data_IF_565697652774
#
_entry.id   IF_565697652774
#
_cell.length_a   1.000
_cell.length_b   1.000
_cell.length_c   1.000
_cell.angle_alpha   90.00
_cell.angle_beta   90.00
_cell.angle_gamma   90.00
#
_symmetry.space_group_name_H-M   'P 1'
#
loop_
_entity.id
_entity.type
_entity.pdbx_description
1 polymer ?
#
# COMPACT_ATOMS: atom_id res chain seq x y z
N UNK A 1 4.29 2.73 -15.68
CA UNK A 1 4.07 4.40 -15.27
C UNK A 1 3.77 4.64 -16.63
N UNK A 2 2.39 5.58 -16.36
CA UNK A 2 1.37 6.08 -17.52
C UNK A 2 1.24 7.47 -17.07
N UNK A 3 1.29 8.51 -18.28
CA UNK A 3 0.62 9.68 -17.84
C UNK A 3 -0.81 9.98 -18.57
N UNK A 4 -2.00 10.16 -17.45
CA UNK A 4 -3.57 9.89 -18.19
C UNK A 4 -3.39 11.47 -18.69
N UNK A 5 -4.15 11.52 -19.84
CA UNK A 5 -4.96 13.07 -20.38
C UNK A 5 -6.26 13.38 -19.47
N UNK A 6 -6.09 14.44 -19.02
CA UNK A 6 -7.49 14.77 -17.95
C UNK A 6 -8.47 15.53 -18.99
N UNK A 7 -7.97 17.38 -19.04
CA UNK A 7 -8.79 18.25 -19.92
C UNK A 7 -7.94 19.14 -20.75
N UNK A 8 -7.94 19.78 -21.62
CA UNK A 8 -7.39 20.68 -21.99
C UNK A 8 -8.41 22.18 -21.54
N UNK A 9 -7.79 23.49 -21.16
CA UNK A 9 -8.02 24.81 -21.11
C UNK A 9 -8.31 25.29 -22.74
N UNK A 10 -8.94 26.89 -22.50
CA UNK A 10 -8.80 26.85 -23.90
C UNK A 10 -7.89 28.24 -23.90
N UNK A 11 -6.45 28.40 -23.68
CA UNK A 11 -5.26 28.64 -23.63
C UNK A 11 -4.45 27.79 -23.64
N UNK A 12 -4.71 26.50 -24.26
CA UNK A 12 -3.93 24.91 -25.01
C UNK A 12 -2.88 24.44 -23.22
N UNK A 13 -3.45 25.18 -22.48
CA UNK A 13 -2.76 24.47 -21.30
C UNK A 13 -3.35 22.87 -20.93
N UNK A 14 -2.63 21.88 -20.96
CA UNK A 14 -3.31 20.36 -21.23
C UNK A 14 -3.12 19.86 -19.35
N UNK A 15 -4.11 19.61 -18.87
CA UNK A 15 -3.95 18.91 -17.51
C UNK A 15 -3.89 17.04 -17.28
N UNK A 16 -2.68 16.80 -16.94
CA UNK A 16 -2.89 15.22 -16.95
C UNK A 16 -2.37 15.34 -15.37
N UNK A 17 -2.39 13.82 -15.27
CA UNK A 17 -1.66 12.93 -14.43
C UNK A 17 -0.83 11.78 -14.52
N UNK A 18 -0.08 11.23 -13.47
CA UNK A 18 0.99 10.35 -13.37
C UNK A 18 0.59 9.39 -12.41
N UNK A 19 0.56 7.91 -12.87
CA UNK A 19 0.43 6.58 -12.55
C UNK A 19 1.53 5.87 -12.61
N UNK A 20 1.89 5.89 -11.53
CA UNK A 20 3.03 4.34 -11.68
C UNK A 20 2.29 2.37 -10.53
N UNK A 21 2.43 2.21 -11.05
CA UNK A 21 2.23 0.95 -10.19
C UNK A 21 3.37 -0.24 -10.25
N UNK A 22 4.10 -0.52 -8.87
CA UNK A 22 5.34 -1.19 -8.51
C UNK A 22 4.80 -2.53 -8.19
N UNK A 23 5.96 -3.51 -8.39
CA UNK A 23 5.83 -4.89 -7.80
C UNK A 23 7.35 -5.13 -7.33
N UNK A 24 7.43 -4.80 -6.26
CA UNK A 24 9.09 -5.22 -5.56
C UNK A 24 9.71 -6.45 -5.14
N UNK A 25 10.46 -6.85 -4.79
CA UNK A 25 10.84 -8.34 -4.46
C UNK A 25 10.40 -8.31 -3.20
N UNK A 26 9.85 -9.89 -3.18
CA UNK A 26 8.88 -10.29 -2.36
C UNK A 26 9.71 -11.14 -1.11
N UNK A 27 10.99 -11.55 -1.35
CA UNK A 27 11.92 -11.81 -0.14
C UNK A 27 13.12 -11.31 -0.38
N UNK A 28 13.51 -10.23 0.05
CA UNK A 28 14.93 -9.71 0.54
C UNK A 28 15.51 -10.30 1.30
N UNK A 29 15.67 -11.60 1.73
CA UNK A 29 16.31 -12.03 3.12
C UNK A 29 17.06 -10.45 4.02
N UNK A 30 18.31 -10.52 4.08
CA UNK A 30 18.81 -9.44 5.36
C UNK A 30 19.41 -8.66 4.44
N UNK A 31 19.50 -8.58 2.84
CA UNK A 31 19.93 -7.53 2.20
C UNK A 31 18.39 -6.45 1.90
N UNK A 32 19.02 -5.20 1.53
CA UNK A 32 18.52 -4.01 1.56
C UNK A 32 17.50 -4.11 -0.21
N UNK A 33 17.23 -4.90 -0.34
CA UNK A 33 17.10 -5.00 -2.21
C UNK A 33 15.53 -4.13 -2.56
N UNK A 34 14.55 -4.13 -1.13
CA UNK A 34 13.39 -3.18 -1.71
C UNK A 34 13.42 -1.79 -1.47
N UNK A 35 14.48 -1.67 -0.79
CA UNK A 35 14.67 0.02 -0.33
C UNK A 35 16.07 0.26 -1.91
N UNK A 36 16.37 -0.24 -2.19
CA UNK A 36 16.98 -0.10 -3.12
C UNK A 36 16.37 -0.22 -4.56
N UNK A 37 15.35 -0.91 -5.01
CA UNK A 37 14.18 -0.65 -5.87
C UNK A 37 13.59 0.77 -5.45
N UNK A 38 13.15 0.93 -4.79
CA UNK A 38 12.57 1.69 -4.56
C UNK A 38 12.96 3.19 -4.09
N UNK A 39 14.35 3.63 -4.51
CA UNK A 39 15.22 4.39 -4.68
C UNK A 39 15.42 4.28 -6.44
N UNK A 40 15.51 3.27 -7.17
CA UNK A 40 15.74 3.45 -8.39
C UNK A 40 14.17 3.79 -9.18
N UNK A 41 13.07 3.49 -8.33
CA UNK A 41 11.82 4.05 -8.61
C UNK A 41 11.54 5.42 -8.56
N UNK A 42 12.04 5.92 -7.66
CA UNK A 42 12.08 7.73 -7.67
C UNK A 42 12.78 8.03 -8.97
N UNK A 43 14.11 7.45 -9.29
CA UNK A 43 14.94 7.86 -10.61
C UNK A 43 13.74 7.83 -11.57
N UNK A 44 13.10 6.40 -11.71
CA UNK A 44 12.44 6.42 -12.68
C UNK A 44 11.82 7.01 -13.35
N UNK A 45 10.65 7.06 -12.06
CA UNK A 45 9.48 8.13 -11.97
C UNK A 45 9.73 9.80 -12.29
N UNK A 46 11.16 9.93 -12.04
CA UNK A 46 11.17 11.13 -12.30
C UNK A 46 11.24 11.61 -13.97
N UNK A 47 12.22 10.69 -14.05
CA UNK A 47 12.88 10.29 -15.84
C UNK A 47 11.58 10.40 -16.99
N UNK A 48 10.58 9.88 -16.27
CA UNK A 48 9.55 9.77 -16.81
C UNK A 48 8.45 10.84 -16.94
N UNK A 49 8.66 11.25 -15.85
CA UNK A 49 7.92 12.52 -15.89
C UNK A 49 8.35 14.19 -16.55
N UNK A 50 10.03 13.46 -16.86
CA UNK A 50 10.58 14.70 -17.84
C UNK A 50 10.58 14.63 -18.66
N UNK A 51 10.68 13.08 -19.37
CA UNK A 51 10.30 12.70 -20.67
C UNK A 51 8.76 13.02 -21.53
N UNK A 52 7.92 12.77 -20.67
CA UNK A 52 6.69 13.00 -21.26
C UNK A 52 5.85 14.38 -21.40
N UNK A 53 6.37 15.19 -20.27
CA UNK A 53 5.53 16.03 -19.97
C UNK A 53 5.82 17.75 -21.26
N UNK A 54 4.98 18.15 -21.45
CA UNK A 54 5.08 19.27 -22.42
C UNK A 54 5.30 20.42 -21.58
N UNK A 55 5.56 21.17 -22.20
CA UNK A 55 6.34 22.54 -21.40
C UNK A 55 4.36 23.51 -21.42
N UNK A 56 3.09 22.63 -21.90
CA UNK A 56 1.89 23.39 -21.38
C UNK A 56 1.35 22.42 -20.66
N UNK A 57 1.79 21.52 -20.13
CA UNK A 57 0.87 20.65 -18.86
C UNK A 57 0.85 20.81 -17.90
N UNK A 58 0.15 20.77 -17.21
CA UNK A 58 -0.31 20.88 -15.90
C UNK A 58 -0.59 19.76 -15.17
N UNK A 59 0.32 19.17 -14.01
CA UNK A 59 0.11 18.13 -13.70
C UNK A 59 -0.65 18.17 -12.24
N UNK A 60 -1.89 17.66 -12.61
CA UNK A 60 -2.75 17.37 -11.66
C UNK A 60 -2.88 16.41 -10.12
N UNK A 61 -2.19 15.35 -10.43
CA UNK A 61 -2.05 13.83 -9.72
C UNK A 61 -0.90 13.53 -10.18
N UNK A 62 -0.08 12.82 -9.01
CA UNK A 62 1.26 11.89 -9.26
C UNK A 62 1.03 10.88 -8.11
N UNK A 63 0.93 9.55 -8.89
CA UNK A 63 0.18 8.55 -7.82
C UNK A 63 1.36 7.57 -8.20
N UNK A 64 1.75 6.87 -6.92
CA UNK A 64 2.31 5.94 -7.03
C UNK A 64 1.85 4.60 -6.43
N UNK A 65 1.63 3.36 -6.94
CA UNK A 65 0.69 2.53 -6.10
C UNK A 65 1.84 0.93 -6.18
N UNK A 66 0.55 -0.34 -5.42
CA UNK A 66 1.34 -1.45 -6.19
C UNK A 66 1.39 -2.54 -4.91
N UNK A 67 2.28 -3.48 -5.17
CA UNK A 67 2.99 -4.52 -4.00
C UNK A 67 4.43 -3.55 -3.69
N UNK A 68 4.34 -3.32 -2.54
CA UNK A 68 5.37 -2.58 -2.21
C UNK A 68 6.20 -4.40 -1.37
N UNK A 69 5.76 -5.07 -1.10
CA UNK A 69 6.45 -6.48 -0.01
C UNK A 69 6.93 -6.37 0.94
N UNK A 70 6.68 -4.66 1.56
CA UNK A 70 6.99 -4.76 2.72
C UNK A 70 5.87 -3.49 3.73
N UNK A 71 5.80 -3.64 5.16
CA UNK A 71 5.02 -2.81 5.43
C UNK A 71 5.45 -1.71 6.02
N UNK A 72 4.91 -1.26 6.71
CA UNK A 72 5.27 0.11 8.05
C UNK A 72 5.26 -0.22 9.25
N UNK A 73 5.74 -1.49 9.52
CA UNK A 73 5.89 -1.68 10.93
C UNK A 73 6.98 -2.81 11.61
N UNK A 74 6.84 -3.52 10.83
CA UNK A 74 8.05 -4.49 10.95
C UNK A 74 9.57 -4.07 11.11
N UNK A 75 10.35 -5.07 11.76
CA UNK A 75 11.72 -4.27 12.14
C UNK A 75 12.27 -4.78 10.81
N UNK A 76 12.24 -6.05 9.97
CA UNK A 76 12.63 -5.82 9.17
C UNK A 76 12.23 -5.03 8.00
N UNK A 77 12.06 -4.35 8.29
CA UNK A 77 11.45 -3.07 6.71
C UNK A 77 11.96 -1.81 7.40
N UNK A 78 12.24 -1.65 8.08
CA UNK A 78 12.81 -0.06 8.73
C UNK A 78 13.21 0.90 8.52
N UNK A 79 14.40 -0.08 7.15
CA UNK A 79 15.39 0.88 5.97
C UNK A 79 13.65 1.36 4.99
N UNK A 80 12.66 0.65 5.01
CA UNK A 80 11.78 1.10 3.83
C UNK A 80 10.99 2.48 4.50
N UNK A 81 10.73 2.13 5.89
CA UNK A 81 9.65 3.25 6.84
C UNK A 81 10.65 4.96 6.62
N UNK A 82 11.92 4.91 6.52
CA UNK A 82 12.33 6.26 6.22
C UNK A 82 13.11 6.61 4.98
N UNK A 83 12.72 5.16 4.26
CA UNK A 83 12.89 5.64 2.79
C UNK A 83 12.62 7.21 2.20
N UNK A 84 13.55 7.76 1.39
CA UNK A 84 13.14 9.39 0.53
C UNK A 84 11.95 9.40 -0.09
N UNK A 85 11.19 8.12 -0.66
CA UNK A 85 10.24 8.01 -1.44
C UNK A 85 8.64 8.79 -0.73
N UNK A 86 8.47 8.16 1.12
CA UNK A 86 7.85 8.71 1.58
C UNK A 86 8.11 10.37 2.40
N UNK A 87 9.31 10.69 1.54
CA UNK A 87 9.10 12.13 2.08
C UNK A 87 8.83 12.98 0.86
N UNK A 88 8.58 12.29 -0.69
CA UNK A 88 8.15 13.13 -1.65
C UNK A 88 6.89 12.61 -1.68
N UNK A 89 6.16 11.24 -1.59
CA UNK A 89 4.93 10.86 -1.81
C UNK A 89 4.57 10.22 -0.11
N UNK A 90 3.57 10.39 -0.23
CA UNK A 90 2.35 10.92 1.34
C UNK A 90 1.39 9.33 1.27
N UNK A 91 1.71 8.49 2.03
CA UNK A 91 0.80 7.22 2.16
C UNK A 91 -0.43 7.45 3.57
N UNK A 92 -1.57 7.27 2.92
CA UNK A 92 -2.82 7.92 4.08
C UNK A 92 -2.99 7.03 4.72
N UNK A 93 -2.19 6.14 4.88
CA UNK A 93 -2.57 4.71 6.21
C UNK A 93 -1.40 5.17 6.90
N UNK A 94 -0.43 5.75 6.85
CA UNK A 94 0.81 5.90 7.68
C UNK A 94 0.61 7.10 8.66
N UNK A 95 0.70 6.82 9.77
CA UNK A 95 0.56 8.13 10.86
C UNK A 95 1.88 8.87 11.07
N UNK A 96 2.65 7.94 11.25
CA UNK A 96 4.37 8.02 10.58
C UNK A 96 4.83 6.86 10.33
N UNK A 97 6.34 7.15 10.36
CA UNK A 97 7.08 5.95 9.80
C UNK A 97 7.15 5.21 11.50
N UNK A 98 7.07 3.83 10.62
CA UNK A 98 6.74 3.03 11.88
C UNK A 98 5.65 2.65 12.72
N UNK A 99 4.93 3.70 11.77
CA UNK A 99 3.28 3.41 12.73
C UNK A 99 2.18 3.73 11.45
N UNK A 100 1.39 2.88 11.10
CA UNK A 100 -0.19 2.91 10.66
C UNK A 100 -1.31 4.04 11.43
N UNK A 101 -2.08 4.54 10.75
CA UNK A 101 -3.37 4.60 11.61
C UNK A 101 -3.98 3.34 12.15
N UNK A 102 -4.98 3.76 13.29
CA UNK A 102 -5.16 2.44 13.84
C UNK A 102 -6.91 1.65 13.58
N UNK A 103 -6.90 2.53 12.12
CA UNK A 103 -8.13 1.99 11.32
C UNK A 103 -7.37 1.24 9.88
N UNK A 104 -6.23 1.03 9.69
CA UNK A 104 -5.47 0.56 8.76
C UNK A 104 -5.13 -0.80 9.14
N UNK A 105 -5.77 -2.01 7.91
CA UNK A 105 -5.02 -2.99 8.37
C UNK A 105 -4.57 -3.81 7.54
N UNK A 106 -3.88 -4.92 7.88
CA UNK A 106 -2.83 -5.49 6.65
C UNK A 106 -3.37 -5.72 5.53
N UNK A 107 -2.69 -6.38 4.53
CA UNK A 107 -3.56 -6.38 3.09
C UNK A 107 -2.70 -7.71 2.87
N UNK A 108 -2.22 -8.45 3.06
CA UNK A 108 -1.16 -9.38 2.95
C UNK A 108 -2.02 -11.23 3.74
N UNK A 109 -2.68 -12.04 3.09
CA UNK A 109 -3.12 -12.87 3.73
C UNK A 109 -2.26 -14.11 4.51
N UNK A 110 -2.98 -14.94 5.35
CA UNK A 110 -1.53 -16.33 5.43
C UNK A 110 -2.41 -17.30 4.69
N UNK A 111 -1.93 -17.34 3.34
CA UNK A 111 -1.67 -18.34 2.33
C UNK A 111 -2.85 -19.64 2.77
N UNK A 112 -2.32 -20.66 3.95
CA UNK A 112 -2.67 -22.09 4.42
C UNK A 112 -4.30 -21.38 4.79
N UNK A 113 -4.44 -20.53 5.33
CA UNK A 113 -6.11 -19.56 5.62
C UNK A 113 -6.96 -19.58 4.31
N UNK A 114 -6.56 -18.65 3.54
CA UNK A 114 -7.42 -18.42 1.98
C UNK A 114 -8.65 -19.08 1.82
N UNK A 115 -8.76 -20.67 1.87
CA UNK A 115 -10.07 -21.27 1.48
C UNK A 115 -10.71 -21.93 2.76
N UNK A 116 -10.69 -21.36 4.06
CA UNK A 116 -11.35 -21.49 5.05
C UNK A 116 -12.85 -21.16 5.13
N UNK A 117 -13.49 -21.93 5.43
CA UNK A 117 -14.95 -22.13 5.72
C UNK A 117 -15.51 -20.81 5.87
N UNK A 118 -14.40 -20.09 6.76
CA UNK A 118 -14.85 -19.02 7.20
C UNK A 118 -14.44 -17.53 6.55
N UNK A 119 -14.39 -17.93 4.88
CA UNK A 119 -14.22 -17.06 4.30
C UNK A 119 -14.75 -17.16 2.57
N UNK A 120 -16.13 -17.70 3.26
CA UNK A 120 -16.54 -18.72 1.88
C UNK A 120 -17.03 -17.61 0.85
N UNK A 121 -17.38 -15.97 1.11
CA UNK A 121 -17.99 -14.87 0.83
C UNK A 121 -17.27 -13.73 0.92
N UNK A 122 -17.77 -12.84 0.37
CA UNK A 122 -16.80 -11.59 0.66
C UNK A 122 -17.62 -10.47 1.75
N UNK A 123 -18.75 -10.97 1.80
CA UNK A 123 -18.99 -10.32 3.11
C UNK A 123 -18.57 -10.92 4.49
N UNK A 124 -18.35 -11.69 4.20
CA UNK A 124 -18.07 -12.92 5.53
C UNK A 124 -16.80 -12.48 5.34
N UNK A 125 -15.80 -12.33 5.05
CA UNK A 125 -14.71 -12.25 4.52
C UNK A 125 -14.25 -10.42 5.54
N UNK A 126 -15.88 -9.87 4.73
CA UNK A 126 -15.36 -8.40 5.53
C UNK A 126 -15.94 -8.24 6.92
N UNK A 127 -16.86 -9.09 7.42
CA UNK A 127 -17.09 -9.10 9.22
C UNK A 127 -15.78 -9.27 9.56
N UNK A 128 -15.17 -11.13 9.21
CA UNK A 128 -13.65 -11.03 9.84
C UNK A 128 -12.72 -10.15 9.69
N UNK A 129 -12.43 -9.12 8.35
CA UNK A 129 -11.73 -7.99 8.77
C UNK A 129 -11.89 -6.79 9.48
N UNK A 130 -13.03 -6.35 9.82
CA UNK A 130 -13.53 -6.24 11.19
C UNK A 130 -13.44 -6.22 12.55
N UNK A 131 -13.37 -7.51 12.65
CA UNK A 131 -13.33 -7.93 13.98
C UNK A 131 -11.65 -8.28 14.01
N UNK A 132 -11.18 -7.49 14.83
CA UNK A 132 -9.70 -7.66 15.53
C UNK A 132 -8.88 -9.01 15.62
N UNK A 133 -9.46 -9.87 16.13
CA UNK A 133 -8.89 -10.89 17.12
C UNK A 133 -9.17 -12.28 15.49
N UNK A 134 -10.23 -11.84 15.06
CA UNK A 134 -10.52 -12.58 13.63
C UNK A 134 -10.05 -12.42 12.56
N UNK A 135 -9.21 -10.96 12.60
CA UNK A 135 -8.34 -10.78 11.70
C UNK A 135 -7.10 -11.39 11.47
N UNK A 136 -6.34 -11.38 12.59
CA UNK A 136 -5.10 -11.90 12.92
C UNK A 136 -5.15 -13.39 12.53
N UNK A 137 -6.46 -13.84 12.60
CA UNK A 137 -6.58 -15.73 12.28
C UNK A 137 -6.05 -15.74 10.83
N UNK A 138 -6.07 -15.25 9.63
CA UNK A 138 -6.27 -14.63 8.28
C UNK A 138 -5.42 -13.45 7.90
N UNK A 139 -5.00 -12.50 8.19
CA UNK A 139 -3.88 -11.27 7.86
C UNK A 139 -2.48 -11.41 8.66
N UNK A 140 -1.72 -11.76 7.90
CA UNK A 140 0.05 -11.96 7.91
C UNK A 140 0.33 -10.06 9.15
N UNK A 141 0.62 -11.20 10.20
CA UNK A 141 1.48 -9.83 11.29
C UNK A 141 2.14 -9.20 10.69
N UNK A 142 2.19 -7.73 11.26
CA UNK A 142 3.91 -6.32 10.96
C UNK A 142 4.86 -7.06 11.70
N UNK A 143 5.44 -8.35 11.73
CA UNK A 143 6.49 -8.52 12.70
C UNK A 143 7.62 -9.51 12.02
N UNK A 144 7.83 -9.30 10.91
CA UNK A 144 8.82 -9.50 10.22
C UNK A 144 10.20 -8.69 10.85
N UNK A 145 10.86 -10.12 10.67
CA UNK A 145 12.47 -9.35 11.51
C UNK A 145 13.28 -9.75 10.01
N UNK A 146 13.56 -10.94 9.41
CA UNK A 146 13.66 -11.39 7.88
C UNK A 146 13.42 -11.71 7.07
N UNK A 147 13.08 -11.31 5.89
CA UNK A 147 12.16 -11.71 4.78
C UNK A 147 12.77 -13.06 4.33
N UNK A 148 11.79 -14.12 4.46
CA UNK A 148 11.59 -15.49 3.92
C UNK A 148 10.50 -15.74 3.32
N UNK A 149 10.06 -16.68 2.35
CA UNK A 149 9.05 -17.59 1.64
C UNK A 149 8.55 -18.12 2.78
N UNK A 150 8.84 -18.33 4.09
CA UNK A 150 8.20 -18.87 5.12
C UNK A 150 6.93 -18.07 5.77
N UNK A 151 7.15 -16.38 5.59
CA UNK A 151 6.00 -15.76 5.74
C UNK A 151 4.57 -15.75 4.89
N UNK A 152 4.50 -16.09 3.94
CA UNK A 152 3.22 -16.67 3.33
C UNK A 152 2.53 -17.81 3.87
N UNK A 153 3.32 -18.63 4.50
CA UNK A 153 2.86 -20.13 4.94
C UNK A 153 2.36 -19.93 6.52
N UNK A 154 3.23 -18.38 7.39
CA UNK A 154 3.25 -18.30 8.56
C UNK A 154 1.66 -18.63 9.09
N UNK A 155 1.74 -19.43 10.51
CA UNK A 155 0.20 -19.51 10.84
C UNK A 155 0.73 -18.28 12.26
N UNK A 156 -0.74 -17.52 12.62
CA UNK A 156 -1.43 -17.22 13.56
C UNK A 156 -0.19 -17.76 15.13
N UNK A 157 -0.09 -16.90 15.88
CA UNK A 157 0.74 -16.97 17.31
C UNK A 157 0.09 -17.57 18.17
N UNK A 158 0.11 -18.65 18.83
CA UNK A 158 -1.14 -18.85 20.42
C UNK A 158 -0.04 -18.73 21.37
N UNK A 159 -1.17 -18.27 22.59
CA UNK A 159 -0.27 -18.25 23.71
C UNK A 159 -0.21 -19.93 24.48
N UNK A 160 0.17 -20.04 25.97
CA UNK A 160 0.35 -21.20 26.42
C UNK A 160 -1.01 -22.05 26.61
N UNK A 161 -1.99 -21.12 26.41
CA UNK A 161 -3.41 -21.40 26.75
C UNK A 161 -3.96 -22.01 25.20
N UNK A 162 -3.31 -22.07 24.08
CA UNK A 162 -4.15 -22.36 23.20
C UNK A 162 -4.67 -21.29 22.55
N UNK A 163 -4.82 -20.08 22.65
CA UNK A 163 -5.12 -18.90 22.62
C UNK A 163 -4.66 -17.74 21.43
N UNK A 164 -5.29 -16.87 20.52
CA UNK A 164 -4.95 -16.14 19.57
C UNK A 164 -4.27 -14.92 20.52
N UNK A 165 -2.90 -14.87 20.29
CA UNK A 165 -2.21 -13.79 20.89
C UNK A 165 -2.45 -12.40 20.21
N UNK A 166 -2.61 -11.55 20.82
CA UNK A 166 -3.00 -10.10 21.33
C UNK A 166 -2.09 -9.18 21.27
N UNK A 167 -1.02 -9.83 19.82
CA UNK A 167 -0.18 -8.79 20.23
C UNK A 167 -0.55 -7.04 19.29
N UNK A 168 0.32 -6.21 19.22
CA UNK A 168 0.19 -4.65 18.44
C UNK A 168 -0.01 -4.49 17.10
N UNK A 169 0.97 -5.22 16.85
CA UNK A 169 1.32 -5.53 15.34
C UNK A 169 0.56 -6.76 14.30
N UNK A 170 -0.51 -7.51 15.18
CA UNK A 170 -1.39 -8.66 14.85
C UNK A 170 -2.07 -8.69 13.66
N UNK A 171 -1.97 -9.02 11.89
CA UNK A 171 -2.99 -9.12 11.47
C UNK A 171 -2.85 -7.35 10.40
N UNK A 172 -1.67 -6.78 10.77
CA UNK A 172 -1.53 -5.43 10.20
C UNK A 172 -0.32 -5.49 9.34
N UNK A 173 0.05 -6.25 8.60
CA UNK A 173 0.78 -6.28 7.29
C UNK A 173 0.71 -5.90 6.01
N UNK A 174 0.98 -4.50 5.74
CA UNK A 174 0.38 -3.69 4.60
C UNK A 174 1.37 -3.75 3.72
N UNK A 175 1.30 -4.49 2.68
CA UNK A 175 1.65 -4.39 1.82
C UNK A 175 1.72 -3.47 0.52
N UNK A 176 0.30 -3.88 0.30
CA UNK A 176 -0.20 -2.93 -0.34
C UNK A 176 -0.34 -1.54 -0.41
N UNK A 177 0.16 -0.58 -1.38
CA UNK A 177 0.15 0.91 -1.29
C UNK A 177 -0.82 1.58 -2.13
N UNK A 178 -1.00 2.59 -1.69
CA UNK A 178 -1.14 3.81 -2.74
C UNK A 178 -0.77 5.47 -2.25
N UNK A 179 0.20 5.80 -2.71
CA UNK A 179 0.60 6.70 -2.60
C UNK A 179 0.49 8.37 -3.43
N UNK A 180 0.46 9.45 -2.90
CA UNK A 180 0.34 10.72 -3.48
C UNK A 180 1.46 11.42 -3.37
N UNK A 181 1.69 12.04 -4.48
CA UNK A 181 2.82 12.78 -4.58
C UNK A 181 2.90 14.04 -3.44
N UNK A 182 3.20 14.62 -2.72
CA UNK A 182 3.17 15.97 -1.86
C UNK A 182 2.92 16.91 -2.16
N UNK A 183 3.64 17.58 -3.43
CA UNK A 183 3.37 18.88 -4.11
C UNK A 183 2.10 18.74 -4.81
N UNK A 184 1.49 17.42 -5.16
CA UNK A 184 -0.02 18.20 -5.32
C UNK A 184 -0.99 17.31 -4.63
N UNK A 185 -1.77 18.62 -4.91
CA UNK A 185 -2.77 18.74 -3.80
C UNK A 185 -3.94 18.08 -3.84
N UNK A 186 -3.84 16.53 -3.43
CA UNK A 186 -4.76 15.71 -3.81
C UNK A 186 -5.58 15.47 -2.42
N UNK A 187 -6.67 15.46 -2.30
CA UNK A 187 -7.72 15.59 -1.49
C UNK A 187 -8.26 14.19 -1.41
N UNK A 188 -7.83 13.08 -0.61
CA UNK A 188 -8.58 11.83 -0.38
C UNK A 188 -10.13 11.78 0.35
N UNK A 189 -10.48 11.13 -0.66
CA UNK A 189 -12.28 11.43 -0.34
C UNK A 189 -12.75 9.86 0.62
N UNK A 190 -12.28 9.04 -0.09
CA UNK A 190 -12.40 7.89 0.36
C UNK A 190 -10.96 6.68 0.21
N UNK A 191 -11.06 5.66 0.88
CA UNK A 191 -10.23 4.75 1.01
C UNK A 191 -10.68 3.60 1.59
N UNK A 192 -10.51 2.22 0.74
CA UNK A 192 -11.22 1.12 1.10
C UNK A 192 -10.29 0.01 1.15
N UNK A 193 -10.24 -0.67 1.48
CA UNK A 193 -9.91 -2.48 1.56
C UNK A 193 -10.76 -3.51 1.18
N UNK A 194 -10.65 -4.17 -0.03
CA UNK A 194 -11.69 -4.88 -0.44
C UNK A 194 -11.86 -6.01 -0.23
N UNK A 195 -12.66 -6.67 -0.04
CA UNK A 195 -13.08 -8.24 -0.14
C UNK A 195 -13.75 -9.10 -0.96
N UNK A 196 -13.72 -8.10 -2.26
CA UNK A 196 -14.30 -8.91 -3.56
C UNK A 196 -14.13 -9.75 -4.52
N UNK A 197 -12.44 -9.93 -3.62
CA UNK A 197 -11.78 -11.33 -4.51
C UNK A 197 -11.12 -12.12 -3.28
N UNK A 198 -12.19 -12.70 -2.41
CA UNK A 198 -12.30 -13.78 -1.87
C UNK A 198 -12.26 -14.49 -2.18
N UNK A 199 -11.22 -15.80 -1.97
CA UNK A 199 -11.20 -16.97 -2.67
C UNK A 199 -10.39 -16.98 -3.68
N UNK A 200 -9.76 -15.85 -4.48
CA UNK A 200 -9.18 -15.55 -5.56
C UNK A 200 -7.49 -15.07 -5.98
N UNK A 201 -7.09 -14.71 -4.36
CA UNK A 201 -6.21 -14.27 -4.37
C UNK A 201 -5.46 -14.44 -2.64
N UNK A 202 -4.80 -13.79 -2.43
CA UNK A 202 -3.99 -14.10 -0.94
C UNK A 202 -3.84 -12.47 -0.54
N UNK A 203 -4.04 -11.39 -1.83
CA UNK A 203 -4.25 -9.79 -0.84
C UNK A 203 -5.71 -9.24 -1.23
N UNK A 204 -5.57 -8.14 -0.27
CA UNK A 204 -6.82 -7.48 -0.29
C UNK A 204 -6.42 -6.21 -1.41
N UNK A 205 -7.35 -5.98 -2.41
CA UNK A 205 -7.09 -4.96 -3.31
C UNK A 205 -7.23 -3.57 -2.23
N UNK A 206 -6.69 -2.61 -2.77
CA UNK A 206 -6.81 -1.43 -1.76
C UNK A 206 -7.11 -0.16 -3.07
N UNK A 207 -8.48 0.28 -2.92
CA UNK A 207 -8.79 1.01 -3.22
C UNK A 207 -8.80 2.82 -2.68
N UNK A 208 -8.50 3.66 -3.43
CA UNK A 208 -8.36 5.24 -3.22
C UNK A 208 -9.33 6.02 -4.06
N UNK A 209 -10.61 6.74 -3.67
CA UNK A 209 -11.19 8.03 -4.34
C UNK A 209 -10.90 9.25 -3.87
N UNK A 210 -10.28 10.40 -4.64
CA UNK A 210 -9.87 11.67 -4.78
C UNK A 210 -10.52 13.03 -5.03
N UNK A 211 -9.69 13.77 -4.70
CA UNK A 211 -10.72 14.78 -5.99
C UNK A 211 -8.73 15.85 -6.12
N UNK A 212 -8.85 16.36 -6.75
CA UNK A 212 -7.78 17.30 -7.37
C UNK A 212 -8.06 18.52 -6.58
N UNK A 213 -7.43 19.52 -6.08
CA UNK A 213 -7.63 21.44 -5.67
C UNK A 213 -6.68 21.40 -6.56
N UNK A 214 -7.74 22.42 -7.12
CA UNK A 214 -7.52 23.40 -8.18
C UNK A 214 -7.41 25.03 -7.31
N UNK A 215 -6.17 24.96 -7.43
CA UNK A 215 -5.90 26.67 -6.82
C UNK A 215 -6.21 27.29 -8.24
N UNK A 216 -7.91 28.16 -7.81
CA UNK A 216 -8.12 29.30 -8.94
C UNK A 216 -6.72 30.31 -7.82
N UNK A 217 -6.05 30.76 -9.63
CA UNK A 217 -5.56 32.25 -9.03
C UNK A 217 -6.75 32.68 -8.85
N UNK A 218 -7.11 34.13 -7.79
CA UNK A 218 -7.57 35.32 -7.50
C UNK A 218 -7.20 36.02 -8.40
#
# INVERSE_FOLDING_TARGET
>A
MTQVALHSERNDCRHVGYISNLHTQAYQGEENVIANQLSETRLFVADFKEKTRQSTDVVDFDIICGDFNADNMSIGDATIHNHGLFYDYEDFCMAEPGQDHGWAIGTEMRQPTMYSSCLKDPFEFKKVLEDDMLRRMFILDADVTVHSTDLATKMPRLDSTSRLEALHNGGKRRVDKILTHRLHRVKVLGYAFLTTLTNLTDHLPVVMTFQVKHTRSL
#
